data_IF_724095563140
#
_entry.id   IF_724095563140
#
_cell.length_a   1.000
_cell.length_b   1.000
_cell.length_c   1.000
_cell.angle_alpha   90.00
_cell.angle_beta   90.00
_cell.angle_gamma   90.00
#
_symmetry.space_group_name_H-M   'P 1'
#
loop_
_entity.id
_entity.type
_entity.pdbx_description
1 polymer ?
#
# COMPACT_ATOMS: atom_id res chain seq x y z
N UNK A 1 3.87 19.51 -7.63
CA UNK A 1 4.39 18.23 -7.92
C UNK A 1 5.36 17.82 -8.44
N UNK A 2 5.47 18.17 -10.11
CA UNK A 2 6.60 17.89 -10.65
C UNK A 2 8.40 18.01 -9.86
N UNK A 3 8.08 19.33 -9.25
CA UNK A 3 9.76 19.93 -9.04
C UNK A 3 9.74 19.47 -7.54
N UNK A 4 8.72 18.55 -7.14
CA UNK A 4 9.23 18.16 -5.61
C UNK A 4 9.53 16.99 -5.87
N UNK A 5 9.11 16.20 -6.90
CA UNK A 5 9.98 15.06 -7.31
C UNK A 5 11.15 14.86 -7.80
N UNK A 6 11.49 15.79 -8.98
CA UNK A 6 13.24 16.01 -9.55
C UNK A 6 13.75 16.20 -8.58
N UNK A 7 13.68 17.19 -7.33
CA UNK A 7 14.64 17.41 -6.47
C UNK A 7 14.88 16.40 -5.38
N UNK A 8 14.58 14.95 -5.22
CA UNK A 8 14.26 14.27 -4.10
C UNK A 8 14.54 14.84 -2.94
N UNK A 9 13.82 16.22 -2.84
CA UNK A 9 12.74 16.71 -1.49
C UNK A 9 11.65 16.89 -1.38
N UNK A 10 10.65 16.15 -1.74
CA UNK A 10 9.46 15.75 -1.11
C UNK A 10 9.42 16.03 0.20
N UNK A 11 10.15 15.92 1.32
CA UNK A 11 10.16 16.31 2.35
C UNK A 11 10.76 17.80 2.30
N UNK A 12 10.89 18.89 1.32
CA UNK A 12 11.36 20.03 1.76
C UNK A 12 10.10 21.07 1.34
N UNK A 13 8.72 20.29 1.65
CA UNK A 13 7.75 21.17 1.19
C UNK A 13 8.00 22.29 2.79
N UNK A 14 8.85 23.12 2.03
CA UNK A 14 9.00 24.57 2.87
C UNK A 14 7.91 24.83 3.46
N UNK A 15 7.36 24.94 5.10
CA UNK A 15 6.05 24.76 5.56
C UNK A 15 5.10 24.42 5.48
N UNK A 16 5.20 22.68 5.01
CA UNK A 16 3.90 22.20 4.88
C UNK A 16 4.58 20.86 6.13
N UNK A 17 3.01 20.81 6.68
CA UNK A 17 2.89 19.90 7.99
C UNK A 17 3.01 18.77 7.63
N UNK A 18 4.18 18.37 7.67
CA UNK A 18 4.91 16.73 7.29
C UNK A 18 3.88 15.56 8.15
N UNK A 19 2.97 15.93 8.98
CA UNK A 19 1.97 15.42 10.03
C UNK A 19 0.59 15.68 8.78
N UNK A 20 0.14 16.50 8.36
CA UNK A 20 -0.76 16.20 7.25
C UNK A 20 -1.21 15.01 6.49
N UNK A 21 -2.59 14.87 6.74
CA UNK A 21 -3.13 13.66 6.26
C UNK A 21 -2.64 13.70 4.96
N UNK A 22 -2.81 14.66 3.93
CA UNK A 22 -2.51 14.73 2.73
C UNK A 22 -1.12 14.67 2.53
N UNK A 23 -0.32 15.03 3.14
CA UNK A 23 1.36 14.45 3.02
C UNK A 23 1.66 13.06 2.42
N UNK A 24 1.29 12.62 3.92
CA UNK A 24 1.18 11.21 4.57
C UNK A 24 0.76 10.28 3.04
N UNK A 25 -0.92 10.60 2.38
CA UNK A 25 -1.21 10.47 1.46
C UNK A 25 -0.34 10.41 -0.23
N UNK A 26 0.00 11.46 0.09
CA UNK A 26 0.98 11.75 -1.44
C UNK A 26 1.94 10.94 -1.29
N UNK A 27 3.31 11.04 -0.10
CA UNK A 27 4.43 10.06 0.07
C UNK A 27 4.03 8.40 0.00
N UNK A 28 2.45 8.39 0.46
CA UNK A 28 2.41 6.64 0.05
C UNK A 28 1.63 6.23 -1.05
N UNK A 29 1.29 7.48 -1.69
CA UNK A 29 1.06 7.09 -3.29
C UNK A 29 2.35 7.16 -4.06
N UNK A 30 3.32 7.67 -3.99
CA UNK A 30 4.40 7.89 -4.78
C UNK A 30 5.28 6.69 -4.55
N UNK A 31 5.12 6.14 -3.03
CA UNK A 31 5.63 4.67 -2.74
C UNK A 31 5.03 3.43 -3.22
N UNK A 32 3.51 3.60 -3.78
CA UNK A 32 2.67 2.41 -4.36
C UNK A 32 3.18 2.56 -6.10
N UNK A 33 3.40 3.73 -6.47
CA UNK A 33 3.86 4.13 -7.70
C UNK A 33 4.82 3.70 -7.85
N UNK A 34 6.26 3.51 -7.28
CA UNK A 34 7.92 3.39 -7.22
C UNK A 34 7.49 2.05 -7.51
N UNK A 35 6.40 1.42 -5.99
CA UNK A 35 6.51 -0.07 -6.51
C UNK A 35 5.89 -0.96 -7.27
N UNK A 36 4.89 -0.23 -7.82
CA UNK A 36 4.01 -0.37 -8.94
C UNK A 36 5.33 -0.70 -10.23
N UNK A 37 6.21 -0.03 -10.40
CA UNK A 37 7.57 0.09 -11.40
C UNK A 37 8.17 -0.98 -10.72
N UNK A 38 8.80 -1.35 -10.12
CA UNK A 38 10.00 -1.62 -9.34
C UNK A 38 9.59 -3.17 -9.42
N UNK A 39 8.43 -3.99 -8.73
CA UNK A 39 7.93 -4.71 -8.92
C UNK A 39 7.02 -5.55 -10.12
N UNK A 40 6.73 -4.71 -11.05
CA UNK A 40 5.98 -4.92 -12.08
C UNK A 40 4.34 -5.31 -11.70
N UNK A 41 3.49 -4.63 -10.42
CA UNK A 41 1.89 -4.86 -10.32
C UNK A 41 1.62 -4.45 -11.32
N UNK A 42 0.77 -5.76 -11.30
CA UNK A 42 -0.46 -4.89 -12.33
C UNK A 42 -1.79 -4.83 -11.60
N UNK A 43 -2.20 -5.55 -10.98
CA UNK A 43 -3.41 -5.24 -9.84
C UNK A 43 -3.20 -4.51 -8.33
N UNK A 44 -3.38 -3.55 -7.93
CA UNK A 44 -3.44 -3.27 -6.58
C UNK A 44 -4.89 -2.66 -6.25
N UNK A 45 -4.67 -3.40 -4.48
CA UNK A 45 -5.60 -2.51 -3.70
C UNK A 45 -5.53 -2.13 -2.84
N UNK A 46 -6.10 -0.53 -2.64
CA UNK A 46 -5.61 0.59 -1.10
C UNK A 46 -6.98 0.04 -0.01
N UNK A 47 -6.30 0.21 0.91
CA UNK A 47 -7.57 -0.30 2.18
C UNK A 47 -7.69 1.23 3.16
N UNK A 48 -8.24 1.99 3.01
CA UNK A 48 -8.73 3.34 3.92
C UNK A 48 -9.43 2.87 5.26
N UNK A 49 -9.23 4.28 5.70
CA UNK A 49 -10.18 3.76 7.04
C UNK A 49 -11.79 4.50 6.86
N UNK A 50 -11.68 5.17 5.43
CA UNK A 50 -13.08 5.70 5.27
C UNK A 50 -12.97 5.92 4.00
N UNK A 51 -14.52 6.15 3.68
CA UNK A 51 -14.64 6.54 1.75
C UNK A 51 -13.61 7.61 1.69
N UNK A 52 -14.56 8.95 2.05
CA UNK A 52 -13.90 9.97 1.94
C UNK A 52 -12.19 9.60 1.41
N UNK A 53 -11.62 9.20 2.36
CA UNK A 53 -10.02 9.09 2.49
C UNK A 53 -9.62 8.17 1.05
N UNK A 54 -10.49 7.34 1.02
CA UNK A 54 -10.22 6.43 -0.57
C UNK A 54 -10.84 7.15 -1.35
N UNK A 55 -10.92 7.66 -1.55
CA UNK A 55 -11.52 8.98 -2.85
C UNK A 55 -10.85 9.89 -3.08
N UNK A 56 -10.39 10.48 -1.57
CA UNK A 56 -9.12 11.22 -1.84
C UNK A 56 -7.55 10.62 -2.31
N UNK A 57 -7.36 9.45 -1.46
CA UNK A 57 -6.09 9.16 -2.37
C UNK A 57 -6.36 8.75 -3.90
N UNK A 58 -7.29 8.38 -3.99
CA UNK A 58 -7.49 8.14 -5.31
C UNK A 58 -7.42 9.16 -6.28
N UNK A 59 -8.13 10.26 -5.60
CA UNK A 59 -7.84 11.45 -6.63
C UNK A 59 -6.28 11.93 -6.90
N UNK A 60 -5.44 11.81 -5.66
CA UNK A 60 -4.34 12.05 -5.31
C UNK A 60 -3.35 11.05 -6.36
N UNK A 61 -3.71 9.76 -6.68
CA UNK A 61 -2.70 9.03 -7.54
C UNK A 61 -3.31 9.66 -9.48
N UNK A 62 -4.37 9.84 -9.62
CA UNK A 62 -5.22 10.63 -10.83
C UNK A 62 -3.58 11.82 -10.84
N UNK A 63 -3.31 12.56 -10.22
CA UNK A 63 -2.47 14.00 -10.30
C UNK A 63 -0.97 12.99 -10.59
N UNK A 64 -0.64 12.00 -9.61
CA UNK A 64 0.47 11.81 -9.89
C UNK A 64 0.74 10.64 -11.44
N UNK A 65 -0.04 10.45 -12.01
CA UNK A 65 0.06 10.07 -13.55
C UNK A 65 0.38 11.03 -14.37
N UNK A 66 1.00 12.41 -13.80
CA UNK A 66 1.26 13.56 -14.58
C UNK A 66 2.58 13.54 -14.47
N UNK A 67 3.06 13.09 -13.46
CA UNK A 67 4.68 12.72 -12.96
C UNK A 67 5.00 11.81 -13.79
N UNK A 68 6.20 12.51 -14.35
CA UNK A 68 6.98 11.02 -15.94
C UNK A 68 7.88 9.91 -15.47
N UNK A 69 8.47 10.54 -13.68
CA UNK A 69 9.41 10.09 -13.64
C UNK A 69 8.47 8.31 -12.85
N UNK A 70 7.22 8.94 -11.88
CA UNK A 70 6.23 7.64 -11.72
C UNK A 70 5.35 7.34 -13.07
N UNK A 71 5.92 6.67 -14.03
CA UNK A 71 5.66 5.73 -15.29
C UNK A 71 5.37 4.32 -14.33
N UNK A 72 4.66 3.50 -15.10
CA UNK A 72 3.70 3.54 -16.02
C UNK A 72 2.65 4.25 -15.49
N UNK A 73 1.76 5.00 -16.12
CA UNK A 73 0.44 5.21 -15.84
C UNK A 73 -0.49 4.62 -15.56
N UNK A 74 -1.09 4.25 -14.15
CA UNK A 74 -2.36 3.57 -13.57
C UNK A 74 -3.59 4.08 -13.80
N UNK A 75 -4.44 2.94 -13.99
CA UNK A 75 -5.99 3.61 -14.09
C UNK A 75 -6.87 3.00 -12.64
N UNK A 76 -7.63 4.10 -12.01
CA UNK A 76 -7.68 4.29 -10.76
C UNK A 76 -9.41 4.31 -10.24
N UNK A 77 -9.38 2.98 -9.91
CA UNK A 77 -11.00 2.93 -8.97
C UNK A 77 -10.92 3.51 -8.08
N UNK A 78 -12.17 3.75 -7.64
CA UNK A 78 -12.48 3.37 -6.64
C UNK A 78 -14.44 2.80 -5.95
N UNK A 79 -14.18 1.41 -5.11
CA UNK A 79 -15.46 1.02 -4.81
C UNK A 79 -15.64 1.66 -3.61
N UNK A 80 -16.71 1.27 -3.03
CA UNK A 80 -17.38 1.89 -1.59
C UNK A 80 -18.67 1.47 -1.47
N UNK A 81 -19.49 1.06 -0.30
CA UNK A 81 -20.50 0.77 -0.26
C UNK A 81 -21.88 1.47 -0.48
N UNK A 82 -21.61 2.62 -1.27
CA UNK A 82 -22.60 3.45 -1.74
C UNK A 82 -22.86 3.19 -3.09
N UNK A 83 -22.27 2.78 -3.60
CA UNK A 83 -22.30 2.09 -5.25
C UNK A 83 -23.22 0.85 -5.01
N UNK A 84 -24.19 0.70 -5.94
CA UNK A 84 -24.61 -0.51 -6.25
C UNK A 84 -24.24 -1.29 -6.85
N UNK A 85 -24.61 -3.19 -6.63
CA UNK A 85 -23.86 -4.18 -6.85
C UNK A 85 -23.57 -4.05 -8.46
N UNK A 86 -24.31 -3.77 -9.45
CA UNK A 86 -24.25 -3.59 -10.76
C UNK A 86 -23.02 -2.91 -10.91
N UNK A 87 -22.82 -1.92 -10.42
CA UNK A 87 -21.99 -0.97 -10.77
C UNK A 87 -20.43 -1.14 -9.94
N UNK A 88 -20.70 -1.90 -9.32
CA UNK A 88 -19.25 -2.64 -8.15
C UNK A 88 -18.82 -3.26 -9.32
N UNK A 89 -19.86 -4.33 -10.04
CA UNK A 89 -19.18 -5.88 -11.00
C UNK A 89 -18.85 -4.93 -12.21
N UNK A 90 -19.32 -3.90 -12.31
CA UNK A 90 -18.50 -2.99 -13.90
C UNK A 90 -17.06 -2.80 -13.41
N UNK A 91 -17.36 -1.86 -12.18
CA UNK A 91 -15.33 -1.51 -11.85
C UNK A 91 -14.57 -2.45 -11.82
N UNK A 92 -15.00 -3.95 -11.21
CA UNK A 92 -14.08 -4.58 -10.88
C UNK A 92 -13.92 -5.36 -12.51
N UNK A 93 -14.85 -5.98 -13.66
CA UNK A 93 -14.01 -5.97 -14.68
C UNK A 93 -13.32 -5.45 -15.54
N UNK A 94 -13.61 -3.93 -15.30
CA UNK A 94 -12.79 -2.84 -15.66
C UNK A 94 -11.35 -2.58 -15.06
N UNK A 95 -11.31 -2.74 -13.66
CA UNK A 95 -9.81 -3.34 -12.90
C UNK A 95 -9.48 -4.63 -13.52
N UNK A 96 -9.72 -5.46 -13.72
CA UNK A 96 -9.09 -6.71 -14.17
C UNK A 96 -8.78 -6.59 -15.76
N UNK A 97 -9.44 -5.78 -16.36
CA UNK A 97 -9.14 -5.72 -18.23
C UNK A 97 -7.29 -4.44 -17.80
N UNK A 98 -7.76 -3.90 -17.03
CA UNK A 98 -6.55 -2.43 -17.16
C UNK A 98 -5.32 -3.18 -16.40
N UNK A 99 -4.49 -2.95 -16.83
CA UNK A 99 -2.26 -2.80 -16.75
C UNK A 99 -1.63 -1.57 -16.97
N UNK A 100 -1.36 -0.82 -15.43
CA UNK A 100 -1.18 -1.23 -13.98
C UNK A 100 -3.04 -0.73 -13.25
N UNK A 101 -3.36 -1.47 -12.67
CA UNK A 101 -4.87 -0.48 -12.27
C UNK A 101 -4.68 -0.95 -10.20
N UNK A 102 -5.37 0.52 -9.90
CA UNK A 102 -5.60 0.62 -8.72
C UNK A 102 -6.94 0.59 -8.27
N UNK A 103 -7.16 -0.36 -7.25
CA UNK A 103 -9.08 0.44 -6.91
C UNK A 103 -8.49 0.42 -4.89
N UNK A 104 -9.40 1.68 -4.86
CA UNK A 104 -8.94 2.16 -3.30
C UNK A 104 -10.70 1.45 -2.43
N UNK A 105 -10.27 1.35 -1.64
CA UNK A 105 -11.75 0.86 -0.93
C UNK A 105 -11.56 0.84 0.44
N UNK A 106 -12.86 1.19 1.34
CA UNK A 106 -13.17 1.50 2.24
C UNK A 106 -14.15 0.41 3.04
N UNK A 107 -13.55 -0.29 3.16
CA UNK A 107 -14.41 -1.77 4.31
C UNK A 107 -15.19 -3.11 2.97
N UNK A 108 -15.22 -2.31 1.90
CA UNK A 108 -16.61 -3.04 1.05
C UNK A 108 -15.86 -4.26 -0.17
N UNK A 109 -14.14 -4.68 0.11
CA UNK A 109 -13.97 -5.50 -1.02
C UNK A 109 -13.21 -6.75 0.62
N UNK A 110 -13.67 -6.97 1.38
CA UNK A 110 -13.01 -7.40 2.65
C UNK A 110 -14.22 -8.93 2.62
N UNK A 111 -14.90 -8.44 2.69
CA UNK A 111 -16.20 -10.02 2.31
C UNK A 111 -16.66 -10.07 1.05
N UNK A 112 -16.97 -11.11 0.43
CA UNK A 112 -17.70 -11.93 -0.49
C UNK A 112 -18.15 -11.42 -1.85
N UNK A 113 -16.77 -10.75 -2.54
CA UNK A 113 -16.51 -10.16 -3.48
C UNK A 113 -15.50 -11.12 -4.50
N UNK A 114 -16.20 -12.06 -5.55
CA UNK A 114 -14.60 -12.33 -6.18
C UNK A 114 -14.32 -11.22 -6.62
N UNK A 115 -12.78 -10.84 -6.28
CA UNK A 115 -12.00 -10.26 -7.00
C UNK A 115 -10.91 -10.90 -8.03
N UNK A 116 -10.75 -10.12 -9.04
CA UNK A 116 -9.73 -10.83 -10.49
C UNK A 116 -8.29 -10.71 -9.31
N UNK A 117 -7.79 -11.45 -10.37
CA UNK A 117 -6.07 -11.89 -9.65
C UNK A 117 -5.37 -10.42 -9.34
N UNK A 118 -5.53 -10.11 -8.01
CA UNK A 118 -5.19 -8.69 -6.93
C UNK A 118 -2.91 -9.08 -7.02
N UNK A 119 -1.83 -8.31 -7.32
CA UNK A 119 -0.82 -8.53 -7.17
C UNK A 119 -0.35 -7.91 -5.87
N UNK A 120 -1.02 -6.88 -5.30
CA UNK A 120 -0.77 -6.11 -4.38
C UNK A 120 -2.09 -5.55 -3.64
N UNK A 121 -1.61 -5.59 -1.89
CA UNK A 121 -2.70 -4.81 -0.91
C UNK A 121 -1.09 -3.76 -0.47
N UNK A 122 -2.14 -2.40 -0.14
CA UNK A 122 -1.28 -1.36 0.54
C UNK A 122 -2.70 -1.22 1.56
N UNK A 123 -2.22 -1.22 2.93
CA UNK A 123 -2.92 -0.72 3.79
C UNK A 123 -1.89 0.62 3.92
N UNK A 124 -3.33 1.65 3.55
CA UNK A 124 -2.75 2.88 3.57
C UNK A 124 -3.24 3.92 5.16
N UNK A 125 -3.97 3.10 5.86
CA UNK A 125 -4.59 3.69 7.02
C UNK A 125 -4.21 2.16 8.18
N UNK A 126 -4.06 2.71 8.81
CA UNK A 126 -3.47 1.41 10.14
C UNK A 126 -4.64 0.77 10.05
N UNK A 127 -4.93 -0.77 10.36
CA UNK A 127 -5.83 -1.91 10.22
C UNK A 127 -5.52 -2.01 11.73
N UNK A 128 -6.89 -2.85 12.68
CA UNK A 128 -6.68 -3.10 14.03
C UNK A 128 -7.22 -4.37 13.62
N UNK A 129 -7.75 -4.86 12.93
CA UNK A 129 -8.65 -6.12 12.74
C UNK A 129 -7.86 -7.37 12.09
N UNK A 130 -7.53 -8.16 13.11
CA UNK A 130 -6.85 -9.03 12.00
C UNK A 130 -6.91 -10.02 10.91
N UNK A 131 -8.66 -10.62 11.57
CA UNK A 131 -9.55 -10.79 10.37
C UNK A 131 -9.21 -9.93 9.06
N UNK A 132 -9.28 -8.45 8.98
CA UNK A 132 -9.29 -7.84 7.87
C UNK A 132 -7.76 -7.99 6.94
N UNK A 133 -6.86 -8.14 8.21
CA UNK A 133 -5.56 -8.17 7.58
C UNK A 133 -5.24 -9.32 6.76
N UNK A 134 -5.58 -10.88 7.04
CA UNK A 134 -5.71 -11.71 6.79
C UNK A 134 -6.51 -12.12 5.50
N UNK A 135 -8.02 -11.57 5.23
CA UNK A 135 -8.63 -11.68 4.16
C UNK A 135 -8.17 -10.84 3.08
N UNK A 136 -7.70 -9.98 3.62
CA UNK A 136 -7.23 -8.58 2.44
C UNK A 136 -5.81 -9.16 1.78
N UNK A 137 -5.28 -9.67 2.65
CA UNK A 137 -3.77 -9.95 2.08
C UNK A 137 -4.16 -11.90 1.46
N UNK A 138 -4.70 -12.29 1.67
CA UNK A 138 -5.26 -13.80 1.36
C UNK A 138 -5.56 -13.25 0.12
N UNK A 139 -5.91 -12.35 -0.82
CA UNK A 139 -6.62 -12.25 -2.00
C UNK A 139 -5.25 -11.62 -2.67
N UNK A 140 -4.31 -11.14 -2.41
CA UNK A 140 -2.76 -10.82 -3.00
C UNK A 140 -2.06 -12.20 -3.05
N UNK A 141 -1.90 -12.94 -1.91
CA UNK A 141 -1.53 -14.36 -2.18
C UNK A 141 -1.81 -15.58 -2.88
N UNK A 142 -3.42 -15.23 -3.48
CA UNK A 142 -3.84 -16.57 -4.23
C UNK A 142 -2.89 -16.66 -5.54
N UNK A 143 -2.23 -17.97 -5.24
CA UNK A 143 -1.66 -18.48 -6.39
C UNK A 143 -2.68 -18.10 -7.73
N UNK A 144 -1.79 -17.53 -8.85
CA UNK A 144 -2.52 -17.22 -10.50
C UNK A 144 -1.33 -17.85 -11.28
N UNK A 145 -1.62 -18.42 -12.51
CA UNK A 145 -0.39 -18.44 -13.46
C UNK A 145 0.19 -17.57 -13.97
N UNK A 146 1.69 -17.60 -14.02
CA UNK A 146 2.14 -16.50 -14.41
C UNK A 146 2.35 -15.25 -13.13
N UNK A 147 2.05 -15.27 -12.02
CA UNK A 147 2.29 -14.40 -10.75
C UNK A 147 2.78 -15.52 -9.91
N UNK A 148 3.92 -14.69 -9.89
CA UNK A 148 5.46 -14.82 -8.89
C UNK A 148 4.76 -15.28 -7.52
N UNK A 149 4.87 -13.64 -7.08
CA UNK A 149 4.61 -13.24 -5.43
C UNK A 149 2.83 -12.25 -5.45
N UNK A 150 2.81 -12.05 -4.18
CA UNK A 150 1.62 -11.32 -3.82
C UNK A 150 2.67 -10.02 -2.97
N UNK A 151 2.24 -9.28 -2.94
CA UNK A 151 3.00 -7.69 -2.40
C UNK A 151 2.07 -7.05 -1.08
N UNK A 152 2.42 -6.76 0.13
CA UNK A 152 2.12 -5.71 1.05
C UNK A 152 2.40 -4.84 1.29
N UNK A 153 2.32 -4.06 0.64
CA UNK A 153 2.63 -2.61 1.06
C UNK A 153 2.38 -1.61 2.29
N UNK A 154 3.27 -1.69 3.51
CA UNK A 154 3.03 -0.81 4.49
C UNK A 154 3.70 0.26 4.60
N UNK A 155 3.38 1.64 4.69
CA UNK A 155 4.17 2.72 4.50
C UNK A 155 4.04 3.34 5.78
N UNK A 156 5.89 3.51 5.91
CA UNK A 156 6.11 3.63 7.20
C UNK A 156 6.64 5.57 6.83
N UNK A 157 6.15 6.47 7.31
CA UNK A 157 6.72 7.71 7.25
C UNK A 157 7.73 7.99 8.72
N UNK A 158 8.96 8.60 8.48
CA UNK A 158 9.67 8.45 9.66
C UNK A 158 10.00 9.86 9.34
N UNK A 159 9.97 10.38 10.74
CA UNK A 159 10.34 12.67 10.42
C UNK A 159 12.08 12.46 10.44
N UNK A 160 12.45 13.53 10.02
CA UNK A 160 13.94 13.46 9.67
C UNK A 160 14.81 13.68 11.38
N UNK A 161 13.70 13.97 12.13
CA UNK A 161 14.01 14.66 13.37
C UNK A 161 14.28 13.65 14.67
N UNK A 162 13.75 12.34 14.21
CA UNK A 162 13.48 11.23 15.49
C UNK A 162 14.64 9.77 15.33
N UNK A 163 15.07 9.62 16.02
CA UNK A 163 16.09 8.80 16.34
C UNK A 163 15.33 7.39 16.25
N UNK A 164 16.07 6.71 15.74
CA UNK A 164 15.18 4.95 15.55
C UNK A 164 14.52 4.89 16.35
N UNK A 165 15.39 4.32 17.91
CA UNK A 165 14.72 3.99 18.89
C UNK A 165 13.25 5.03 19.69
N UNK A 166 13.27 5.85 19.32
CA UNK A 166 12.16 6.85 19.67
C UNK A 166 11.10 6.94 19.39
N UNK A 167 11.43 5.95 17.70
CA UNK A 167 10.09 5.76 16.60
C UNK A 167 9.35 4.57 16.69
N UNK A 168 10.14 3.70 17.48
CA UNK A 168 9.42 2.41 18.24
C UNK A 168 8.44 2.71 18.91
N UNK A 169 8.00 3.22 19.33
CA UNK A 169 6.64 3.82 20.71
C UNK A 169 5.99 3.98 19.40
N UNK A 170 6.28 4.62 18.43
CA UNK A 170 4.90 5.72 17.60
C UNK A 170 3.26 4.79 16.98
N UNK A 171 2.58 4.73 16.95
CA UNK A 171 1.15 4.37 16.72
C UNK A 171 1.40 3.90 15.19
N UNK A 172 2.63 4.60 14.36
CA UNK A 172 2.34 4.20 13.09
C UNK A 172 3.54 2.63 12.36
N UNK A 173 4.28 2.80 13.92
CA UNK A 173 5.42 1.42 14.01
C UNK A 173 4.64 0.21 14.49
N UNK A 174 3.76 0.31 15.77
CA UNK A 174 3.12 -0.54 16.13
C UNK A 174 2.12 -1.43 15.38
N UNK A 175 1.32 -0.39 14.22
CA UNK A 175 0.77 -0.94 13.52
C UNK A 175 1.30 -2.23 12.27
N UNK A 176 2.64 -1.51 11.61
CA UNK A 176 3.64 -2.58 11.22
C UNK A 176 3.56 -3.75 11.92
N UNK A 177 4.22 -3.37 12.85
CA UNK A 177 4.79 -4.67 13.59
C UNK A 177 3.77 -5.40 13.80
N UNK A 178 2.34 -5.09 13.95
CA UNK A 178 0.64 -5.89 14.33
C UNK A 178 0.49 -6.51 13.15
N UNK A 179 1.00 -6.09 11.86
CA UNK A 179 0.52 -6.16 10.48
C UNK A 179 1.52 -7.66 9.98
N UNK A 180 2.40 -7.26 10.11
CA UNK A 180 3.95 -8.38 9.96
C UNK A 180 3.37 -9.43 11.05
N UNK A 181 3.28 -9.65 12.34
CA UNK A 181 2.73 -10.68 13.31
C UNK A 181 1.70 -11.21 12.85
N UNK A 182 0.99 -10.85 12.49
CA UNK A 182 -0.75 -11.30 11.95
C UNK A 182 -0.17 -12.20 10.44
N UNK A 183 0.62 -11.58 9.50
CA UNK A 183 1.33 -12.43 8.33
C UNK A 183 2.14 -13.47 8.91
N UNK A 184 2.59 -13.56 10.00
CA UNK A 184 4.15 -14.32 10.15
C UNK A 184 3.16 -15.79 10.67
N UNK A 185 1.90 -15.53 11.29
CA UNK A 185 1.28 -16.81 11.19
C UNK A 185 0.43 -17.62 10.35
N UNK A 186 0.68 -16.81 9.42
CA UNK A 186 0.29 -17.17 7.54
C UNK A 186 1.32 -18.25 6.82
N UNK A 187 2.38 -17.64 7.12
CA UNK A 187 3.45 -17.84 6.12
C UNK A 187 4.96 -18.02 7.30
N UNK A 188 5.03 -19.38 7.53
CA UNK A 188 6.57 -19.30 8.09
C UNK A 188 7.85 -18.76 8.24
N UNK A 189 7.88 -18.73 6.35
CA UNK A 189 9.14 -17.52 6.12
C UNK A 189 9.25 -16.30 6.85
N UNK A 190 7.80 -15.93 7.01
CA UNK A 190 7.84 -14.37 7.00
C UNK A 190 8.11 -14.73 8.97
N UNK A 191 7.85 -15.33 9.70
CA UNK A 191 8.22 -15.53 10.97
C UNK A 191 9.86 -15.28 10.84
N UNK A 192 10.25 -16.28 10.51
CA UNK A 192 11.37 -16.86 10.37
C UNK A 192 12.51 -15.46 9.68
N UNK A 193 12.30 -15.36 8.85
CA UNK A 193 12.87 -13.75 8.54
C UNK A 193 13.05 -12.67 9.33
N UNK A 194 11.86 -12.51 10.06
CA UNK A 194 11.11 -11.60 11.42
C UNK A 194 12.27 -11.66 12.42
N UNK A 195 12.39 -12.91 12.84
CA UNK A 195 13.44 -13.59 13.95
C UNK A 195 15.08 -12.98 13.64
N UNK A 196 15.17 -13.43 12.03
CA UNK A 196 16.63 -13.42 11.96
C UNK A 196 16.95 -11.42 11.72
N UNK A 197 16.17 -10.89 11.13
CA UNK A 197 16.41 -9.26 11.23
C UNK A 197 16.14 -8.78 12.76
N UNK A 198 15.16 -9.29 13.64
CA UNK A 198 15.34 -9.19 15.04
C UNK A 198 16.50 -9.21 16.41
N UNK A 199 17.00 -10.08 15.56
CA UNK A 199 18.38 -10.78 15.83
C UNK A 199 19.78 -9.70 15.65
N UNK A 200 19.08 -9.07 14.50
CA UNK A 200 19.91 -8.19 13.75
C UNK A 200 21.29 -9.35 13.11
N UNK A 201 20.72 -10.43 12.56
CA UNK A 201 21.63 -11.44 11.64
C UNK A 201 21.79 -11.30 10.29
N UNK A 202 20.53 -10.62 9.88
CA UNK A 202 20.43 -10.08 8.58
C UNK A 202 19.91 -8.77 8.55
N UNK A 203 20.20 -7.33 7.69
CA UNK A 203 19.67 -6.56 7.34
C UNK A 203 18.81 -6.55 6.33
N UNK A 204 18.46 -7.41 5.00
CA UNK A 204 17.47 -7.68 4.31
C UNK A 204 17.35 -9.31 4.46
N UNK A 205 15.81 -8.98 4.10
CA UNK A 205 14.84 -10.50 3.78
C UNK A 205 14.41 -10.76 2.46
N UNK A 206 14.40 -11.58 2.54
CA UNK A 206 13.85 -12.21 0.65
C UNK A 206 12.27 -12.02 0.86
N UNK A 207 11.58 -12.17 1.81
CA UNK A 207 10.45 -12.12 2.38
C UNK A 207 9.98 -10.49 2.75
N UNK A 208 10.99 -10.09 3.66
CA UNK A 208 10.76 -8.81 4.04
C UNK A 208 11.92 -7.90 3.60
N UNK A 209 10.95 -6.89 2.41
CA UNK A 209 12.11 -5.55 2.32
C UNK A 209 11.87 -4.43 2.67
N UNK A 210 12.90 -3.69 3.38
CA UNK A 210 12.15 -2.55 3.22
C UNK A 210 13.26 -1.64 2.14
N UNK A 211 12.38 -0.86 1.72
CA UNK A 211 12.52 -0.02 0.44
C UNK A 211 12.47 1.64 1.24
N UNK A 212 13.28 2.48 0.88
CA UNK A 212 12.87 3.93 0.95
C UNK A 212 12.67 4.23 -0.39
N UNK A 213 11.65 4.68 0.33
CA UNK A 213 10.69 5.43 -1.47
C UNK A 213 10.61 7.02 -1.54
N UNK A 214 11.51 7.81 -0.74
CA UNK A 214 11.83 8.95 -1.10
C UNK A 214 13.14 9.19 -0.47
#
# INVERSE_FOLDING_TARGET
VENLIENNSLLDIKGGDLNSAESIYMATGIALKKAIKKYKINHAISFHRSIKLANEFRKQQDLLNDVKSLRPISKHFHISSKQNAGKRAQMLKDFASQKPSIITNARCLTEGVDIPAVDCILFADPKQSVVDIVQATGRAMRPVPGKKFGYVILPLIVPESYEVDDFAEETAFRHITKVISVLSTQDERIAEELRLITAGKISKGKVINIDSAI
#
